data_IF_456977239906
#
_entry.id   IF_456977239906
#
_cell.length_a   1.000
_cell.length_b   1.000
_cell.length_c   1.000
_cell.angle_alpha   90.00
_cell.angle_beta   90.00
_cell.angle_gamma   90.00
#
_symmetry.space_group_name_H-M   'P 1'
#
loop_
_entity.id
_entity.type
_entity.pdbx_description
1 polymer ?
#
# COMPACT_ATOMS: atom_id res chain seq x y z
N UNK A 1 -1.37 6.59 32.70
CA UNK A 1 -2.37 7.14 31.17
C UNK A 1 -1.87 5.96 30.36
N UNK A 2 -0.62 5.45 30.30
CA UNK A 2 -0.79 4.48 29.30
C UNK A 2 -1.46 3.33 29.23
N UNK A 3 -1.18 3.06 30.61
CA UNK A 3 -2.18 1.72 31.24
C UNK A 3 -3.87 1.51 30.86
N UNK A 4 -4.45 2.83 31.03
CA UNK A 4 -5.85 3.42 30.91
C UNK A 4 -6.05 3.33 29.99
N UNK A 5 -5.49 3.88 28.63
CA UNK A 5 -5.50 3.43 27.20
C UNK A 5 -5.65 2.11 26.13
N UNK A 6 -4.83 1.57 27.17
CA UNK A 6 -4.51 0.18 26.73
C UNK A 6 -5.20 -0.71 27.46
N UNK A 7 -6.32 0.03 28.83
CA UNK A 7 -7.30 -1.38 28.95
C UNK A 7 -8.39 -0.89 28.39
N UNK A 8 -8.70 0.42 27.92
CA UNK A 8 -10.06 0.94 27.17
C UNK A 8 -9.41 0.80 25.60
N UNK A 9 -8.74 0.13 25.09
CA UNK A 9 -8.29 -0.35 23.71
C UNK A 9 -8.98 -1.46 23.87
N UNK A 10 -8.32 -2.48 24.81
CA UNK A 10 -9.06 -4.09 24.92
C UNK A 10 -10.33 -4.16 25.18
N UNK A 11 -11.22 -3.44 26.11
CA UNK A 11 -12.48 -3.30 25.92
C UNK A 11 -13.13 -2.68 24.83
N UNK A 12 -12.90 -2.09 24.18
CA UNK A 12 -13.43 -1.58 22.55
C UNK A 12 -13.09 -3.12 21.47
N UNK A 13 -11.58 -3.32 21.95
CA UNK A 13 -11.65 -4.57 21.11
C UNK A 13 -12.82 -6.08 21.24
N UNK A 14 -13.23 -5.59 22.14
CA UNK A 14 -13.73 -7.05 22.76
C UNK A 14 -13.08 -8.00 23.90
N UNK A 15 -11.76 -7.41 24.17
CA UNK A 15 -10.51 -8.68 24.77
C UNK A 15 -10.99 -8.31 26.72
N UNK A 16 -11.82 -8.96 26.23
CA UNK A 16 -12.95 -8.81 27.69
C UNK A 16 -12.79 -10.50 28.56
N UNK A 17 -12.68 -10.28 30.00
CA UNK A 17 -13.28 -11.54 30.71
C UNK A 17 -11.98 -12.65 30.44
N UNK A 18 -10.84 -12.00 30.55
CA UNK A 18 -9.51 -13.21 30.25
C UNK A 18 -8.17 -12.66 31.12
N UNK A 19 -7.00 -13.40 30.75
CA UNK A 19 -6.00 -13.16 31.70
C UNK A 19 -5.60 -12.41 31.15
N UNK A 20 -4.88 -11.10 31.53
CA UNK A 20 -3.65 -10.27 30.15
C UNK A 20 -2.41 -9.99 30.91
N UNK A 21 -1.35 -9.15 30.60
CA UNK A 21 -0.31 -8.35 30.97
C UNK A 21 -0.10 -7.00 29.76
N UNK A 22 0.03 -6.17 30.48
CA UNK A 22 0.65 -5.06 30.12
C UNK A 22 1.91 -4.59 30.04
N UNK A 23 2.62 -4.64 29.16
CA UNK A 23 4.38 -4.03 29.25
C UNK A 23 4.70 -3.19 28.78
N UNK A 24 5.46 -1.88 29.77
CA UNK A 24 5.74 -0.73 29.21
C UNK A 24 7.06 -0.53 28.33
N UNK A 25 7.54 -0.45 27.05
CA UNK A 25 8.80 -0.41 26.84
C UNK A 25 9.46 1.29 27.20
N UNK A 26 10.32 1.21 27.84
CA UNK A 26 11.18 2.48 28.45
C UNK A 26 12.19 2.68 27.65
N UNK A 27 12.87 2.28 26.55
CA UNK A 27 14.06 2.04 26.52
C UNK A 27 14.08 2.55 24.65
N UNK A 28 12.98 3.36 24.39
CA UNK A 28 12.53 3.76 22.81
C UNK A 28 12.11 4.80 22.71
N UNK A 29 12.69 5.73 21.98
CA UNK A 29 12.14 7.09 21.39
C UNK A 29 10.37 7.17 21.05
N UNK A 30 10.35 6.19 20.96
CA UNK A 30 8.48 6.11 20.87
C UNK A 30 7.95 6.04 22.00
N UNK A 31 7.17 5.97 22.96
CA UNK A 31 6.49 5.61 24.33
C UNK A 31 5.33 4.48 23.70
N UNK A 32 5.75 2.91 24.03
CA UNK A 32 4.70 2.28 23.73
C UNK A 32 4.09 1.00 24.50
N UNK A 33 3.71 0.28 24.72
CA UNK A 33 3.06 -1.05 25.51
C UNK A 33 3.00 -2.07 24.32
N UNK A 34 3.00 -3.21 24.85
CA UNK A 34 2.76 -4.35 24.81
C UNK A 34 1.76 -4.98 25.24
N UNK A 35 0.14 -5.32 24.74
CA UNK A 35 -1.01 -6.38 25.56
C UNK A 35 -0.76 -7.72 24.75
N UNK A 36 -0.41 -8.26 25.92
CA UNK A 36 -0.66 -9.65 25.71
C UNK A 36 -1.90 -10.61 26.42
N UNK A 37 -2.16 -11.16 25.90
CA UNK A 37 -3.78 -12.00 26.55
C UNK A 37 -4.10 -13.07 26.15
N UNK A 38 -4.84 -13.85 26.94
CA UNK A 38 -5.24 -15.33 26.60
C UNK A 38 -6.26 -15.27 25.47
N UNK A 39 -6.64 -15.74 24.72
CA UNK A 39 -7.24 -15.79 23.67
C UNK A 39 -8.89 -16.72 23.64
N UNK A 40 -8.41 -17.73 25.18
CA UNK A 40 -9.69 -18.01 25.53
C UNK A 40 -10.08 -17.56 26.65
N UNK A 41 -11.37 -17.15 27.27
CA UNK A 41 -11.82 -16.05 28.34
C UNK A 41 -11.96 -17.19 28.85
N UNK A 42 -12.21 -16.54 30.49
CA UNK A 42 -12.29 -17.44 31.90
C UNK A 42 -13.58 -18.46 31.64
N UNK A 43 -14.79 -18.01 31.08
CA UNK A 43 -16.10 -18.78 30.66
C UNK A 43 -15.48 -20.17 29.45
N UNK A 44 -13.98 -20.07 28.48
CA UNK A 44 -13.71 -21.46 28.15
C UNK A 44 -14.13 -20.71 26.61
N UNK A 45 -14.56 -19.52 26.23
CA UNK A 45 -15.05 -19.25 24.82
C UNK A 45 -13.32 -18.55 24.11
N UNK A 46 -13.53 -18.94 23.08
CA UNK A 46 -12.66 -18.56 22.10
C UNK A 46 -12.99 -16.40 21.87
N UNK A 47 -12.50 -15.98 22.30
CA UNK A 47 -12.16 -14.40 21.99
C UNK A 47 -11.46 -13.97 20.48
N UNK A 48 -12.93 -13.58 19.48
CA UNK A 48 -12.58 -13.65 18.37
C UNK A 48 -11.60 -12.47 17.57
N UNK A 49 -11.05 -12.70 16.92
CA UNK A 49 -10.46 -12.20 16.10
C UNK A 49 -10.12 -11.87 14.59
N UNK A 50 -11.63 -12.08 14.33
CA UNK A 50 -12.27 -11.35 13.19
C UNK A 50 -12.53 -10.34 12.72
N UNK A 51 -11.72 -9.71 11.38
CA UNK A 51 -11.36 -8.10 11.42
C UNK A 51 -10.45 -7.39 11.91
N UNK A 52 -9.60 -8.33 12.73
CA UNK A 52 -8.87 -7.59 13.82
C UNK A 52 -7.89 -6.27 13.23
N UNK A 53 -7.46 -6.20 11.59
CA UNK A 53 -6.72 -5.33 11.34
C UNK A 53 -7.29 -3.90 11.29
N UNK A 54 -9.17 -3.41 10.54
CA UNK A 54 -10.00 -3.31 10.42
C UNK A 54 -11.03 -2.56 11.92
N UNK A 55 -10.71 -3.31 12.80
CA UNK A 55 -11.26 -3.12 13.98
C UNK A 55 -10.07 -2.07 15.17
N UNK A 56 -8.82 -2.67 15.10
CA UNK A 56 -7.53 -2.38 15.47
C UNK A 56 -7.38 -0.43 14.68
N UNK A 57 -7.67 -0.17 13.56
CA UNK A 57 -7.97 0.87 12.58
C UNK A 57 -9.21 1.90 13.29
N UNK A 58 -10.45 1.27 13.30
CA UNK A 58 -11.04 2.20 14.41
C UNK A 58 -11.07 2.79 15.53
N UNK A 59 -10.56 1.77 16.41
CA UNK A 59 -10.51 1.65 17.95
C UNK A 59 -9.23 2.90 17.98
N UNK A 60 -7.98 2.14 17.48
CA UNK A 60 -7.00 3.42 17.42
C UNK A 60 -7.31 4.98 17.13
N UNK A 61 -8.22 4.96 16.37
CA UNK A 61 -8.72 6.22 15.85
C UNK A 61 -9.68 7.17 16.88
N UNK A 62 -10.53 6.14 17.01
CA UNK A 62 -11.22 6.73 18.60
C UNK A 62 -10.34 7.53 19.92
N UNK A 63 -9.54 6.46 19.68
CA UNK A 63 -8.94 6.67 21.22
C UNK A 63 -7.62 7.46 21.32
N UNK A 64 -7.23 7.89 19.77
CA UNK A 64 -6.46 8.74 19.48
C UNK A 64 -6.91 10.03 19.52
N UNK A 65 -8.10 10.47 18.96
CA UNK A 65 -9.21 11.70 19.47
C UNK A 65 -9.44 11.82 20.79
N UNK A 66 -10.28 10.75 21.10
CA UNK A 66 -10.06 10.91 22.69
C UNK A 66 -9.62 11.51 23.46
N UNK A 67 -7.80 11.20 23.22
CA UNK A 67 -6.82 11.36 24.03
C UNK A 67 -5.74 12.65 23.50
N UNK A 68 -6.43 13.35 22.36
CA UNK A 68 -5.32 14.31 21.93
C UNK A 68 -4.01 13.70 21.40
N UNK A 69 -4.03 12.06 21.04
CA UNK A 69 -2.68 11.46 20.56
C UNK A 69 -2.32 11.91 19.13
N UNK A 70 -1.17 12.44 18.90
CA UNK A 70 -0.65 12.47 17.57
C UNK A 70 -0.89 11.27 16.43
N UNK A 71 -1.46 11.30 15.77
CA UNK A 71 -1.42 10.37 14.41
C UNK A 71 0.06 10.61 13.37
N UNK A 72 0.59 9.05 13.32
CA UNK A 72 1.75 8.66 13.15
C UNK A 72 1.99 9.53 11.51
N UNK A 73 3.15 10.08 11.14
CA UNK A 73 3.37 10.89 9.97
C UNK A 73 3.55 10.24 9.17
N UNK A 74 2.67 10.57 7.82
CA UNK A 74 3.18 10.11 6.38
C UNK A 74 3.97 8.78 6.15
N UNK A 75 3.72 8.10 5.63
CA UNK A 75 5.06 6.92 5.14
C UNK A 75 5.99 7.77 4.43
N UNK A 76 5.64 8.75 3.56
CA UNK A 76 6.67 9.78 2.91
C UNK A 76 7.95 10.48 3.45
N UNK A 77 7.71 10.58 5.13
CA UNK A 77 8.48 10.71 5.95
C UNK A 77 9.19 9.80 6.78
N UNK A 78 9.39 8.48 6.19
CA UNK A 78 10.02 7.69 7.05
C UNK A 78 11.62 7.80 6.98
N UNK A 79 12.42 7.54 7.83
CA UNK A 79 13.68 7.33 7.90
C UNK A 79 14.32 6.01 7.20
N UNK A 80 14.14 6.47 5.75
CA UNK A 80 14.99 4.87 5.10
C UNK A 80 16.34 4.04 5.61
N UNK A 81 17.21 5.00 6.01
CA UNK A 81 18.66 5.06 6.49
C UNK A 81 18.18 3.64 8.13
N UNK A 82 16.97 3.72 8.74
CA UNK A 82 16.57 2.79 9.39
C UNK A 82 16.22 1.11 9.35
N UNK A 83 15.47 1.34 8.04
CA UNK A 83 15.30 -0.02 7.37
C UNK A 83 16.43 -1.23 7.51
N UNK A 84 15.52 -2.37 7.60
CA UNK A 84 16.17 -3.20 6.58
C UNK A 84 16.41 -3.09 5.60
N UNK A 85 17.89 -3.63 4.85
CA UNK A 85 17.52 -3.89 3.51
C UNK A 85 16.45 -3.61 2.61
N UNK A 86 15.92 -5.22 2.64
CA UNK A 86 14.63 -5.55 1.91
C UNK A 86 13.09 -4.48 2.15
N UNK A 87 13.17 -3.82 3.40
CA UNK A 87 11.94 -2.91 3.58
C UNK A 87 12.38 -1.43 3.00
N UNK A 88 13.90 -1.39 3.14
CA UNK A 88 14.56 0.10 2.05
C UNK A 88 13.99 -0.41 0.98
N UNK A 89 14.20 -1.35 0.14
CA UNK A 89 14.27 -1.74 -1.50
C UNK A 89 12.55 -1.32 -1.59
N UNK A 90 11.96 -1.89 -0.66
CA UNK A 90 10.47 -2.25 -0.72
C UNK A 90 9.74 -0.44 -0.68
N UNK A 91 10.43 0.35 -0.34
CA UNK A 91 9.66 1.94 0.68
C UNK A 91 10.50 2.27 -1.16
N UNK A 92 11.79 2.31 -1.46
CA UNK A 92 12.14 2.98 -2.44
C UNK A 92 11.39 2.85 -3.61
N UNK A 93 11.02 1.42 -4.03
CA UNK A 93 10.21 0.97 -4.97
C UNK A 93 8.90 1.69 -5.34
N UNK A 94 8.10 1.84 -3.91
CA UNK A 94 6.80 2.40 -3.83
C UNK A 94 6.87 3.74 -3.87
N UNK A 95 8.32 4.59 -3.89
CA UNK A 95 8.61 5.96 -4.23
C UNK A 95 8.45 6.13 -6.00
N UNK A 96 9.68 4.93 -6.43
CA UNK A 96 9.93 5.37 -7.87
C UNK A 96 8.26 5.02 -8.40
N UNK A 97 8.06 4.36 -7.82
CA UNK A 97 6.41 3.77 -8.96
C UNK A 97 5.52 4.92 -8.88
N UNK A 98 4.75 5.59 -7.50
CA UNK A 98 4.29 6.66 -7.73
C UNK A 98 4.59 8.17 -8.33
N UNK A 99 6.24 7.95 -8.28
CA UNK A 99 6.82 9.08 -9.18
C UNK A 99 6.50 8.78 -10.69
N UNK A 100 6.78 7.61 -10.83
CA UNK A 100 7.05 7.22 -12.09
C UNK A 100 5.10 7.16 -13.36
N UNK A 101 4.36 7.08 -12.12
CA UNK A 101 3.10 7.26 -12.56
C UNK A 101 2.23 8.67 -12.60
N UNK A 102 3.31 9.56 -12.27
CA UNK A 102 2.37 10.60 -12.75
C UNK A 102 2.83 11.49 -13.84
N UNK A 103 4.21 11.08 -14.60
CA UNK A 103 3.97 11.25 -15.95
C UNK A 103 3.97 9.52 -17.13
N UNK A 104 3.52 8.55 -16.74
CA UNK A 104 3.29 7.62 -17.29
C UNK A 104 1.77 7.41 -17.69
N UNK A 105 1.76 7.24 -19.15
CA UNK A 105 -0.08 7.08 -20.31
C UNK A 105 0.49 5.87 -20.62
N UNK A 106 1.61 5.10 -20.77
CA UNK A 106 1.70 3.89 -21.01
C UNK A 106 2.45 2.81 -19.93
N UNK A 107 2.92 1.26 -20.90
CA UNK A 107 3.63 0.62 -20.11
C UNK A 107 4.75 1.05 -20.50
N UNK A 108 5.00 0.92 -21.66
CA UNK A 108 6.16 1.48 -22.30
C UNK A 108 7.51 2.83 -21.35
N UNK A 109 7.04 3.96 -21.18
CA UNK A 109 7.07 5.03 -20.75
C UNK A 109 7.18 5.24 -19.18
N UNK A 110 6.01 4.05 -18.69
CA UNK A 110 6.00 3.90 -16.89
C UNK A 110 7.60 3.06 -16.78
N UNK A 111 7.75 1.80 -17.83
CA UNK A 111 8.60 0.87 -17.74
C UNK A 111 9.89 1.51 -17.74
N UNK A 112 10.16 2.58 -18.79
CA UNK A 112 11.72 3.47 -18.66
C UNK A 112 11.69 4.34 -17.46
N UNK A 113 10.43 4.68 -16.98
CA UNK A 113 10.45 5.66 -15.83
C UNK A 113 11.10 5.21 -14.61
N UNK A 114 10.74 3.90 -14.25
CA UNK A 114 10.98 3.01 -13.25
C UNK A 114 12.64 2.55 -13.58
N UNK A 115 13.18 2.59 -14.92
CA UNK A 115 14.47 2.23 -15.33
C UNK A 115 15.36 2.99 -14.72
N UNK A 116 15.12 4.27 -15.03
CA UNK A 116 15.37 5.98 -14.66
C UNK A 116 16.02 5.89 -12.82
N UNK A 117 15.13 5.24 -12.31
CA UNK A 117 14.69 4.85 -10.63
C UNK A 117 15.68 3.68 -10.06
N UNK A 118 16.43 2.79 -10.65
CA UNK A 118 17.06 1.52 -10.42
C UNK A 118 15.78 0.53 -10.51
N UNK A 119 15.01 0.96 -10.80
CA UNK A 119 13.51 -0.41 -10.90
C UNK A 119 13.45 -0.96 -11.77
N UNK A 120 13.74 -2.51 -11.73
CA UNK A 120 13.27 -3.19 -12.96
C UNK A 120 11.72 -3.51 -12.69
N UNK A 121 10.95 -3.38 -13.71
CA UNK A 121 9.31 -4.08 -14.00
C UNK A 121 9.45 -5.57 -14.73
N UNK A 122 8.95 -6.38 -14.17
CA UNK A 122 8.89 -7.77 -14.93
C UNK A 122 7.47 -8.09 -14.83
N UNK A 123 7.16 -8.57 -15.80
CA UNK A 123 5.54 -9.03 -16.38
C UNK A 123 5.30 -11.09 -15.60
N UNK A 124 5.14 -11.21 -14.75
CA UNK A 124 4.57 -12.54 -14.65
C UNK A 124 3.35 -13.43 -15.51
N UNK A 125 3.86 -13.96 -15.77
CA UNK A 125 2.86 -15.14 -17.55
C UNK A 125 2.23 -16.27 -16.44
N UNK A 126 1.29 -16.48 -17.01
CA UNK A 126 0.26 -17.53 -16.54
C UNK A 126 0.79 -19.17 -17.33
N UNK A 127 1.11 -18.84 -18.60
CA UNK A 127 1.74 -19.72 -19.74
C UNK A 127 3.21 -19.12 -19.65
N UNK A 128 3.38 -20.73 -20.54
CA UNK A 128 5.07 -20.92 -20.95
C UNK A 128 5.28 -20.01 -22.19
N UNK A 129 4.13 -19.52 -22.89
CA UNK A 129 3.88 -18.88 -24.51
C UNK A 129 3.89 -17.31 -24.32
N UNK A 130 4.01 -16.64 -23.13
CA UNK A 130 3.84 -15.17 -22.40
C UNK A 130 1.98 -14.63 -22.63
N UNK A 131 1.34 -15.10 -22.96
CA UNK A 131 0.42 -14.71 -23.79
C UNK A 131 -0.57 -13.86 -22.95
N UNK A 132 -0.54 -14.61 -21.85
CA UNK A 132 -1.66 -14.02 -20.23
C UNK A 132 -0.82 -13.51 -19.13
N UNK A 133 -0.56 -12.43 -18.90
CA UNK A 133 -0.18 -11.41 -17.82
C UNK A 133 -0.62 -11.85 -16.45
N UNK A 134 -0.38 -12.59 -15.49
CA UNK A 134 -0.89 -12.96 -14.27
C UNK A 134 -0.68 -12.32 -13.15
N UNK A 135 0.67 -10.95 -13.10
CA UNK A 135 0.69 -10.22 -12.76
C UNK A 135 2.28 -9.58 -12.74
N UNK A 136 2.79 -8.73 -11.60
CA UNK A 136 3.96 -7.76 -12.23
C UNK A 136 5.10 -8.06 -10.87
N UNK A 137 6.14 -7.80 -10.74
CA UNK A 137 6.96 -7.90 -9.81
C UNK A 137 7.60 -6.49 -10.33
N UNK A 138 8.43 -6.18 -9.02
CA UNK A 138 9.09 -4.72 -8.98
C UNK A 138 10.60 -5.45 -8.35
N UNK A 139 11.61 -5.09 -8.96
CA UNK A 139 13.11 -5.39 -8.49
C UNK A 139 13.99 -4.51 -8.28
N UNK A 140 14.39 -4.42 -7.39
CA UNK A 140 15.72 -3.78 -6.67
C UNK A 140 16.79 -3.81 -5.94
N UNK A 141 17.99 -3.65 -6.22
CA UNK A 141 19.15 -3.96 -5.53
C UNK A 141 19.06 -5.58 -4.94
N UNK A 142 18.79 -6.62 -5.44
CA UNK A 142 18.61 -8.14 -5.34
C UNK A 142 17.43 -8.45 -4.74
N UNK A 143 16.21 -7.58 -4.36
CA UNK A 143 15.06 -7.81 -4.23
C UNK A 143 13.93 -8.01 -4.88
N UNK A 144 12.80 -8.73 -4.76
CA UNK A 144 11.74 -8.77 -5.74
C UNK A 144 10.78 -8.80 -5.29
N UNK A 145 9.83 -8.35 -5.45
CA UNK A 145 8.34 -7.78 -5.11
C UNK A 145 7.11 -7.79 -5.80
N UNK A 146 6.06 -8.46 -5.82
CA UNK A 146 4.86 -8.75 -6.50
C UNK A 146 4.31 -6.85 -6.22
N UNK A 147 3.78 -6.54 -7.36
CA UNK A 147 3.22 -5.44 -7.40
C UNK A 147 2.08 -5.28 -5.85
N UNK A 148 0.90 -5.87 -5.88
CA UNK A 148 0.53 -5.69 -4.76
C UNK A 148 1.23 -6.39 -3.10
N UNK A 149 2.15 -6.43 -2.94
CA UNK A 149 3.30 -6.39 -1.89
C UNK A 149 3.81 -4.94 -1.56
N UNK A 150 3.66 -4.12 -2.75
CA UNK A 150 3.91 -2.68 -2.40
C UNK A 150 3.00 -1.98 -2.30
N UNK A 151 1.80 -2.04 -2.88
CA UNK A 151 0.18 -1.29 -3.17
C UNK A 151 -0.58 -2.28 -3.59
N UNK A 152 -1.82 -1.96 -2.87
CA UNK A 152 -3.27 -2.93 -3.85
C UNK A 152 -3.57 -2.09 -5.15
N UNK A 153 -2.87 -0.90 -5.00
CA UNK A 153 -2.96 -0.11 -6.17
C UNK A 153 -2.09 -0.34 -7.57
N UNK A 154 -0.42 -1.09 -7.00
CA UNK A 154 -0.23 -1.50 -8.01
C UNK A 154 0.20 -2.86 -8.49
N UNK A 155 -1.15 -3.46 -8.42
CA UNK A 155 -1.37 -4.40 -9.28
C UNK A 155 -1.67 -4.43 -10.59
N UNK A 156 -1.14 -5.56 -11.27
CA UNK A 156 -1.51 -5.43 -12.46
C UNK A 156 -2.87 -4.92 -13.63
N UNK A 157 -3.92 -5.86 -12.91
CA UNK A 157 -5.12 -5.06 -13.18
C UNK A 157 -5.81 -4.03 -13.13
N UNK A 158 -5.20 -3.22 -11.89
CA UNK A 158 -5.35 -1.39 -11.79
C UNK A 158 -4.06 -0.71 -12.57
N UNK A 159 -2.93 -0.99 -12.40
CA UNK A 159 -2.12 -0.16 -13.96
C UNK A 159 -2.56 -0.78 -15.30
N UNK A 160 -2.75 -1.76 -15.80
CA UNK A 160 -3.23 -1.92 -16.71
C UNK A 160 -4.81 -1.19 -17.03
N UNK A 161 -5.75 -1.60 -16.38
CA UNK A 161 -6.72 -0.45 -16.57
C UNK A 161 -6.36 1.35 -16.78
N UNK A 162 -5.53 1.40 -15.91
CA UNK A 162 -5.20 3.04 -15.99
C UNK A 162 -4.19 3.00 -17.23
N UNK A 163 -3.83 1.93 -17.88
CA UNK A 163 -2.76 2.53 -19.00
C UNK A 163 -3.58 2.15 -20.56
N UNK A 164 -4.86 1.10 -20.37
CA UNK A 164 -5.93 1.12 -21.36
C UNK A 164 -6.59 2.49 -21.58
N UNK A 165 -7.43 2.73 -20.14
CA UNK A 165 -7.71 4.11 -20.24
C UNK A 165 -7.15 5.12 -21.25
N UNK A 166 -6.15 5.20 -20.73
CA UNK A 166 -5.15 6.66 -21.42
C UNK A 166 -4.95 6.00 -22.94
N UNK A 167 -4.85 5.01 -23.13
CA UNK A 167 -4.13 4.89 -24.91
C UNK A 167 -5.76 4.55 -25.86
N UNK A 168 -6.66 4.59 -25.04
CA UNK A 168 -7.80 4.80 -25.50
C UNK A 168 -8.43 6.52 -26.00
N UNK A 169 -8.06 7.06 -24.99
CA UNK A 169 -8.23 8.82 -24.81
C UNK A 169 -7.49 9.13 -25.82
N UNK A 170 -5.91 8.81 -26.31
CA UNK A 170 -5.40 9.34 -26.83
C UNK A 170 -5.44 9.42 -28.15
N UNK A 171 -6.12 7.87 -28.61
CA UNK A 171 -6.86 7.56 -30.03
C UNK A 171 -7.64 8.30 -30.17
N UNK A 172 -8.72 8.23 -29.56
CA UNK A 172 -9.84 9.13 -29.31
C UNK A 172 -10.09 10.57 -30.11
N UNK A 173 -8.62 11.12 -29.02
CA UNK A 173 -8.30 12.52 -29.57
C UNK A 173 -7.84 12.74 -30.69
N UNK A 174 -6.78 11.91 -31.55
CA UNK A 174 -5.80 11.60 -32.51
C UNK A 174 -7.19 11.72 -33.54
N UNK A 175 -7.98 10.64 -33.62
CA UNK A 175 -9.22 10.97 -34.52
C UNK A 175 -9.95 11.77 -34.54
N UNK A 176 -10.29 12.39 -33.46
CA UNK A 176 -10.67 13.76 -33.97
C UNK A 176 -10.25 15.13 -34.65
N UNK A 177 -9.03 15.19 -33.63
CA UNK A 177 -7.96 16.11 -34.56
C UNK A 177 -7.87 15.63 -35.99
N UNK A 178 -7.76 14.56 -36.74
CA UNK A 178 -7.41 14.76 -37.89
C UNK A 178 -8.62 14.49 -38.33
N UNK A 179 -10.26 14.40 -38.27
CA UNK A 179 -11.40 14.85 -38.49
C UNK A 179 -11.53 16.19 -38.58
N UNK A 180 -11.02 16.90 -38.21
CA UNK A 180 -10.78 18.55 -37.94
C UNK A 180 -10.41 19.20 -39.11
N UNK A 181 -8.67 18.27 -39.25
CA UNK A 181 -8.24 18.48 -40.38
C UNK A 181 -8.58 18.47 -41.78
N UNK A 182 -9.39 17.85 -41.71
CA UNK A 182 -9.88 16.95 -43.16
C UNK A 182 -11.15 17.91 -43.46
N UNK A 183 -12.44 18.37 -42.35
CA UNK A 183 -13.04 19.07 -42.49
C UNK A 183 -12.70 20.31 -43.40
N UNK A 184 -11.31 20.76 -42.57
CA UNK A 184 -11.30 22.41 -43.02
C UNK A 184 -10.46 22.39 -44.29
N UNK A 185 -9.83 21.34 -45.40
CA UNK A 185 -9.23 20.94 -46.34
C UNK A 185 -10.40 20.55 -47.80
N UNK A 186 -11.58 20.40 -47.04
CA UNK A 186 -13.00 20.37 -47.69
C UNK A 186 -13.77 21.66 -48.42
N UNK A 187 -13.55 22.78 -47.10
CA UNK A 187 -14.52 24.06 -47.39
C UNK A 187 -13.37 25.33 -48.60
N UNK A 188 -12.14 24.53 -48.51
CA UNK A 188 -11.35 25.26 -49.09
C UNK A 188 -11.31 25.18 -50.46
#
# INVERSE_FOLDING_TARGET
>A
FMAKIALEYMQMMGITDTQFIIVRHHNTDNPHCHIVYNRINNEGKLISDRNDYRRNEQVTKVLKSKYGLTYGTDKSKTNTRKLRNAERAKYEIHNAVKDALKGADSWQKFKNELAKRGVLLEFVYKDKERTKVQGIRFCKDGYSFKGTQISRDYSFGKLNARFEGTENLLSARAKSAQQYEQGYHKNN
#
